data_IF_433987511254
#
_entry.id   IF_433987511254
#
_cell.length_a   1.000
_cell.length_b   1.000
_cell.length_c   1.000
_cell.angle_alpha   90.00
_cell.angle_beta   90.00
_cell.angle_gamma   90.00
#
_symmetry.space_group_name_H-M   'P 1'
#
loop_
_entity.id
_entity.type
_entity.pdbx_description
1 polymer ?
#
# COMPACT_ATOMS: atom_id res chain seq x y z
N UNK A 1 3.42 13.97 -8.76
CA UNK A 1 3.97 14.56 -7.80
C UNK A 1 5.10 13.51 -7.45
N UNK A 2 6.34 14.18 -7.39
CA UNK A 2 7.65 14.21 -7.56
C UNK A 2 7.43 13.60 -5.67
N UNK A 3 8.41 12.48 -5.78
CA UNK A 3 7.86 12.20 -4.07
C UNK A 3 9.00 12.78 -3.38
N UNK A 4 10.03 13.73 -3.53
CA UNK A 4 10.44 14.67 -2.72
C UNK A 4 9.78 15.97 -2.39
N UNK A 5 9.04 16.21 -3.08
CA UNK A 5 7.61 17.13 -2.10
C UNK A 5 6.83 16.72 -0.98
N UNK A 6 7.10 15.13 -1.01
CA UNK A 6 5.85 15.09 0.25
C UNK A 6 6.66 14.40 1.48
N UNK A 7 6.60 15.24 2.63
CA UNK A 7 7.66 15.64 3.70
C UNK A 7 6.70 14.71 4.86
N UNK A 8 5.87 14.02 4.82
CA UNK A 8 5.04 13.61 5.64
C UNK A 8 4.33 12.04 5.30
N UNK A 9 4.10 11.38 5.87
CA UNK A 9 3.20 9.78 6.15
C UNK A 9 2.01 10.51 5.18
N UNK A 10 1.15 10.22 4.32
CA UNK A 10 -0.04 9.82 4.04
C UNK A 10 -1.12 9.42 4.95
N UNK A 11 -1.00 8.69 6.00
CA UNK A 11 -1.97 8.48 7.15
C UNK A 11 -1.96 8.65 8.38
N UNK A 12 -0.53 8.60 9.08
CA UNK A 12 0.39 8.90 10.04
C UNK A 12 0.56 10.74 10.50
N UNK A 13 0.55 10.95 9.22
CA UNK A 13 1.43 12.08 9.33
C UNK A 13 2.61 12.36 9.47
N UNK A 14 3.49 11.24 10.14
CA UNK A 14 5.03 11.15 10.58
C UNK A 14 5.67 11.92 9.71
N UNK A 15 6.68 12.82 10.32
CA UNK A 15 7.60 13.30 9.02
C UNK A 15 8.73 11.90 8.62
N UNK A 16 8.79 12.46 7.33
CA UNK A 16 9.76 11.97 6.67
C UNK A 16 11.66 12.25 7.25
N UNK A 17 12.11 11.51 7.60
CA UNK A 17 13.97 11.63 8.02
C UNK A 17 15.13 10.81 7.46
N UNK A 18 16.08 11.03 7.79
CA UNK A 18 17.06 10.20 7.06
C UNK A 18 16.89 8.76 7.65
N UNK A 19 16.24 8.27 8.85
CA UNK A 19 15.98 7.05 9.31
C UNK A 19 14.83 6.84 9.15
N UNK A 20 13.40 7.58 8.84
CA UNK A 20 12.06 7.59 8.63
C UNK A 20 11.84 7.72 7.07
N UNK A 21 12.07 6.57 6.46
CA UNK A 21 11.91 6.22 4.84
C UNK A 21 10.67 6.73 3.97
N UNK A 22 10.78 7.33 3.17
CA UNK A 22 9.64 7.22 2.65
C UNK A 22 9.20 5.61 1.67
N UNK A 23 7.82 5.59 1.78
CA UNK A 23 7.45 3.90 1.03
C UNK A 23 6.10 4.60 0.19
N UNK A 24 6.31 3.91 -1.00
CA UNK A 24 5.32 4.68 -2.02
C UNK A 24 3.80 2.80 -1.53
N UNK A 25 3.06 2.98 -2.22
CA UNK A 25 1.65 2.17 -1.82
C UNK A 25 1.53 1.87 -3.51
N UNK A 26 2.00 0.65 -3.70
CA UNK A 26 1.54 0.10 -5.47
C UNK A 26 0.05 0.34 -6.03
N UNK A 27 -1.20 0.02 -4.78
CA UNK A 27 -2.38 0.20 -4.96
C UNK A 27 -2.86 2.03 -5.80
N UNK A 28 -2.32 2.48 -4.94
CA UNK A 28 -3.18 4.24 -4.49
C UNK A 28 -2.05 5.59 -5.38
N UNK A 29 -0.63 4.68 -5.15
CA UNK A 29 1.16 5.69 -5.44
C UNK A 29 1.02 6.74 -4.28
N UNK A 30 0.28 6.86 -3.06
CA UNK A 30 0.88 7.79 -2.19
C UNK A 30 1.77 7.19 -1.45
N UNK A 31 2.61 8.21 -0.56
CA UNK A 31 3.93 7.65 0.13
C UNK A 31 3.10 7.57 1.55
N UNK A 32 4.01 6.73 2.41
CA UNK A 32 3.48 6.42 3.46
C UNK A 32 5.36 5.92 4.35
N UNK A 33 4.90 5.76 5.71
CA UNK A 33 5.93 5.23 6.79
C UNK A 33 6.70 3.54 6.74
N UNK A 34 6.73 3.03 7.18
CA UNK A 34 7.38 1.55 7.18
C UNK A 34 6.41 1.05 8.17
N UNK A 35 5.55 1.55 8.80
CA UNK A 35 4.79 1.16 10.04
C UNK A 35 2.94 1.13 9.15
N UNK A 36 2.38 2.44 8.60
CA UNK A 36 1.35 2.23 7.93
C UNK A 36 1.46 1.71 6.29
N UNK A 37 2.42 0.77 6.35
CA UNK A 37 2.82 0.35 4.74
C UNK A 37 3.06 -1.04 4.78
N UNK A 38 3.28 -1.75 6.20
CA UNK A 38 3.86 -2.93 6.51
C UNK A 38 3.47 -4.55 5.41
N UNK A 39 2.07 -4.26 4.42
CA UNK A 39 1.52 -5.15 4.15
C UNK A 39 2.51 -5.10 2.21
N UNK A 40 2.76 -7.07 2.11
CA UNK A 40 3.04 -7.03 0.82
C UNK A 40 1.96 -7.86 -0.04
N UNK A 41 1.01 -7.29 -0.99
CA UNK A 41 -0.04 -7.82 -2.00
C UNK A 41 0.51 -8.08 -3.29
N UNK A 42 0.23 -9.15 -4.17
CA UNK A 42 0.08 -9.07 -5.50
C UNK A 42 -0.77 -8.07 -6.18
N UNK A 43 -0.90 -7.68 -7.01
CA UNK A 43 -2.09 -6.41 -8.08
C UNK A 43 -1.45 -6.77 -9.46
N UNK A 44 -2.19 -8.41 -9.62
CA UNK A 44 -2.30 -8.49 -11.05
C UNK A 44 -3.20 -7.19 -12.54
N UNK A 45 -4.22 -6.94 -11.99
CA UNK A 45 -5.09 -5.74 -12.37
C UNK A 45 -3.87 -4.85 -12.86
N UNK A 46 -3.15 -4.04 -11.71
CA UNK A 46 -2.52 -3.23 -11.96
C UNK A 46 -0.45 -3.61 -12.74
N UNK A 47 -0.42 -4.67 -13.17
CA UNK A 47 0.54 -5.34 -13.77
C UNK A 47 1.86 -5.93 -12.76
N UNK A 48 1.36 -5.78 -11.62
CA UNK A 48 2.29 -6.48 -10.19
C UNK A 48 2.05 -8.21 -10.18
N UNK A 49 2.71 -8.78 -10.97
CA UNK A 49 2.31 -9.96 -10.72
C UNK A 49 3.29 -10.45 -9.20
N UNK A 50 4.13 -9.99 -8.93
CA UNK A 50 5.15 -10.70 -7.45
C UNK A 50 4.45 -9.31 -6.12
N UNK A 51 4.66 -9.87 -5.16
CA UNK A 51 4.16 -9.17 -3.81
C UNK A 51 4.82 -8.15 -3.95
N UNK A 52 4.22 -6.68 -3.86
CA UNK A 52 4.72 -5.11 -3.83
C UNK A 52 3.76 -4.47 -2.64
N UNK A 53 4.61 -3.34 -2.10
CA UNK A 53 4.24 -3.19 -0.81
C UNK A 53 2.77 -1.76 -0.97
N UNK A 54 2.04 -2.55 -0.14
CA UNK A 54 0.64 -1.45 -0.55
C UNK A 54 0.22 -0.78 1.06
N UNK A 55 -0.46 0.50 1.20
CA UNK A 55 -0.74 1.03 2.99
C UNK A 55 -1.76 0.38 3.17
N UNK A 56 -1.69 0.36 4.61
CA UNK A 56 -2.63 -0.44 5.20
C UNK A 56 -4.08 -0.60 4.45
N UNK A 57 -4.84 0.87 4.47
CA UNK A 57 -6.05 0.91 3.83
C UNK A 57 -6.18 0.05 2.62
N UNK A 58 -4.82 0.19 1.41
CA UNK A 58 -5.49 -0.66 0.29
C UNK A 58 -5.19 -2.12 0.52
N UNK A 59 -4.50 -2.79 1.62
CA UNK A 59 -4.41 -4.19 1.61
C UNK A 59 -5.83 -4.70 2.61
N UNK A 60 -6.57 -3.36 3.32
CA UNK A 60 -7.76 -4.23 3.62
C UNK A 60 -8.36 -4.01 2.85
N UNK A 61 -8.91 -3.34 2.09
CA UNK A 61 -9.66 -3.05 0.75
C UNK A 61 -10.03 -4.29 -0.25
N UNK A 62 -8.52 -5.06 -0.20
CA UNK A 62 -7.69 -6.09 -1.24
C UNK A 62 -8.13 -7.21 -0.75
N UNK A 63 -7.88 -7.26 0.92
CA UNK A 63 -8.64 -8.74 1.49
C UNK A 63 -9.76 -8.68 1.41
N UNK A 64 -10.71 -7.98 1.72
CA UNK A 64 -12.51 -8.01 1.61
C UNK A 64 -12.07 -8.46 -0.01
N UNK A 65 -11.73 -8.19 -1.23
CA UNK A 65 -12.70 -8.21 -2.55
C UNK A 65 -11.98 -9.93 -2.61
N UNK A 66 -11.31 -10.72 -1.78
CA UNK A 66 -10.83 -11.87 -1.89
C UNK A 66 -11.61 -12.70 -1.58
N UNK A 67 -12.72 -12.53 -0.13
CA UNK A 67 -13.74 -13.51 0.18
C UNK A 67 -15.06 -13.31 -0.56
N UNK A 68 -15.56 -12.44 -1.33
CA UNK A 68 -16.81 -12.33 -2.17
C UNK A 68 -15.92 -13.86 -3.64
N UNK A 69 -15.07 -14.17 -3.93
CA UNK A 69 -14.41 -14.91 -4.78
C UNK A 69 -14.84 -16.64 -3.96
N UNK A 70 -14.71 -16.46 -2.85
CA UNK A 70 -14.95 -17.95 -1.77
C UNK A 70 -15.98 -18.95 -2.04
N UNK A 71 -17.57 -17.90 -2.60
CA UNK A 71 -18.73 -18.33 -2.47
C UNK A 71 -19.70 -18.60 -3.55
N UNK A 72 -18.15 -19.24 -5.04
CA UNK A 72 -18.92 -19.68 -6.23
C UNK A 72 -19.13 -21.20 -6.17
N UNK A 73 -17.95 -21.98 -5.59
CA UNK A 73 -17.95 -23.34 -5.61
C UNK A 73 -18.86 -24.29 -4.34
N UNK A 74 -20.26 -23.81 -4.13
CA UNK A 74 -21.18 -24.65 -3.51
C UNK A 74 -22.37 -24.81 -4.27
#
# INVERSE_FOLDING_TARGET
VPSDEVTCCSHCGSLFSVTHWKHHCRACGKVFCGECSTTRIRLPDLGYFEKVRVCDDCALARASSHTLSLQEDL
#
